data_IF_336869640601
#
_entry.id   IF_336869640601
#
_cell.length_a   1.000
_cell.length_b   1.000
_cell.length_c   1.000
_cell.angle_alpha   90.00
_cell.angle_beta   90.00
_cell.angle_gamma   90.00
#
_symmetry.space_group_name_H-M   'P 1'
#
loop_
_entity.id
_entity.type
_entity.pdbx_description
1 polymer ?
#
# COMPACT_ATOMS: atom_id res chain seq x y z
N UNK A 1 -34.90 25.04 16.86
CA UNK A 1 -34.42 24.26 15.78
C UNK A 1 -35.47 23.58 15.12
N UNK A 2 -35.92 23.62 13.75
CA UNK A 2 -37.32 23.14 12.98
C UNK A 2 -37.15 21.25 12.87
N UNK A 3 -38.34 20.87 13.27
CA UNK A 3 -38.41 19.12 13.96
C UNK A 3 -38.17 18.68 11.83
N UNK A 4 -39.14 19.16 10.83
CA UNK A 4 -38.83 19.44 9.30
C UNK A 4 -37.42 19.07 8.54
N UNK A 5 -36.49 19.76 9.26
CA UNK A 5 -35.19 19.78 8.64
C UNK A 5 -34.30 18.29 8.42
N UNK A 6 -34.75 18.05 9.98
CA UNK A 6 -33.99 16.94 10.39
C UNK A 6 -34.62 15.44 9.82
N UNK A 7 -36.34 15.52 9.62
CA UNK A 7 -36.50 14.04 9.05
C UNK A 7 -36.10 14.33 7.59
N UNK A 8 -36.31 15.27 6.94
CA UNK A 8 -35.84 14.96 5.55
C UNK A 8 -34.17 14.87 4.88
N UNK A 9 -33.96 14.98 5.95
CA UNK A 9 -31.76 14.70 5.76
C UNK A 9 -32.10 13.13 6.10
N UNK A 10 -32.85 12.63 7.07
CA UNK A 10 -32.60 11.19 6.83
C UNK A 10 -33.11 10.04 6.42
N UNK A 11 -34.42 10.76 5.78
CA UNK A 11 -34.69 10.20 4.17
C UNK A 11 -33.55 10.17 2.91
N UNK A 12 -33.64 11.38 2.90
CA UNK A 12 -32.19 11.46 1.33
C UNK A 12 -30.65 10.59 2.38
N UNK A 13 -30.33 10.50 3.37
CA UNK A 13 -29.57 9.16 4.02
C UNK A 13 -30.39 8.05 3.56
N UNK A 14 -31.18 7.51 3.87
CA UNK A 14 -31.64 6.56 3.88
C UNK A 14 -31.69 5.84 2.44
N UNK A 15 -32.08 6.94 1.35
CA UNK A 15 -32.33 6.54 -0.05
C UNK A 15 -31.13 6.46 -0.79
N UNK A 16 -29.97 7.21 -0.42
CA UNK A 16 -28.79 6.82 -0.50
C UNK A 16 -28.04 5.46 -0.46
N UNK A 17 -28.08 5.19 0.90
CA UNK A 17 -27.97 3.70 1.03
C UNK A 17 -28.74 3.13 0.47
N UNK A 18 -29.61 2.91 0.19
CA UNK A 18 -30.37 1.47 -0.74
C UNK A 18 -30.20 2.20 -2.12
N UNK A 19 -30.24 2.79 -2.75
CA UNK A 19 -28.98 2.95 -4.18
C UNK A 19 -27.81 2.39 -3.87
N UNK A 20 -26.79 2.85 -2.72
CA UNK A 20 -25.82 2.09 -2.65
C UNK A 20 -25.91 0.66 -3.08
N UNK A 21 -26.60 -0.03 -1.93
CA UNK A 21 -27.32 -1.34 -2.19
C UNK A 21 -27.47 -1.88 -3.14
N UNK A 22 -28.39 -1.13 -3.47
CA UNK A 22 -29.21 -1.88 -5.45
C UNK A 22 -27.95 -1.47 -6.51
N UNK A 23 -26.73 -0.45 -6.36
CA UNK A 23 -25.73 -0.99 -7.40
C UNK A 23 -25.04 -2.00 -6.93
N UNK A 24 -25.10 -2.66 -5.82
CA UNK A 24 -24.50 -3.46 -5.06
C UNK A 24 -24.81 -5.36 -6.07
N UNK A 25 -25.94 -5.11 -6.39
CA UNK A 25 -26.59 -6.13 -6.17
C UNK A 25 -26.15 -6.23 -8.01
N UNK A 26 -26.21 -5.50 -8.93
CA UNK A 26 -26.26 -5.94 -10.43
C UNK A 26 -25.17 -6.29 -10.77
N UNK A 27 -23.80 -6.34 -9.98
CA UNK A 27 -22.73 -6.93 -10.53
C UNK A 27 -22.37 -8.71 -9.84
N UNK A 28 -23.46 -8.98 -9.10
CA UNK A 28 -23.33 -10.44 -8.54
C UNK A 28 -23.15 -11.73 -9.82
N UNK A 29 -23.05 -11.25 -11.07
CA UNK A 29 -22.93 -12.31 -12.03
C UNK A 29 -21.60 -12.07 -13.13
N UNK A 30 -20.64 -13.00 -12.21
CA UNK A 30 -19.49 -13.68 -12.62
C UNK A 30 -18.71 -14.77 -12.75
N UNK A 31 -18.40 -15.26 -13.11
CA UNK A 31 -17.55 -16.63 -13.25
C UNK A 31 -16.99 -17.45 -12.31
N UNK A 32 -17.32 -18.77 -12.40
CA UNK A 32 -16.49 -19.28 -10.91
C UNK A 32 -15.44 -19.71 -11.01
N UNK A 33 -14.49 -18.80 -10.81
CA UNK A 33 -13.43 -18.78 -10.70
C UNK A 33 -13.11 -18.93 -8.87
N UNK A 34 -12.96 -20.43 -8.52
CA UNK A 34 -12.76 -20.49 -7.21
C UNK A 34 -11.74 -19.66 -6.14
N UNK A 35 -10.53 -19.16 -7.02
CA UNK A 35 -9.32 -18.63 -6.51
C UNK A 35 -9.73 -16.78 -6.70
N UNK A 36 -11.11 -16.21 -7.24
CA UNK A 36 -11.22 -15.28 -7.21
C UNK A 36 -12.67 -14.90 -7.67
N UNK A 37 -13.38 -15.06 -6.32
CA UNK A 37 -14.76 -14.84 -6.48
C UNK A 37 -15.29 -13.29 -7.04
N UNK A 38 -14.63 -12.61 -7.21
CA UNK A 38 -14.68 -11.18 -7.93
C UNK A 38 -13.99 -10.52 -8.39
N UNK A 39 -14.20 -11.63 -9.96
CA UNK A 39 -12.99 -11.53 -10.98
C UNK A 39 -13.40 -10.62 -11.76
N UNK A 40 -14.85 -10.40 -12.23
CA UNK A 40 -15.34 -9.47 -12.91
C UNK A 40 -15.04 -8.16 -12.81
N UNK A 41 -15.16 -7.94 -11.32
CA UNK A 41 -15.18 -6.29 -10.14
C UNK A 41 -13.90 -6.37 -10.63
N UNK A 42 -13.01 -7.41 -10.53
CA UNK A 42 -11.53 -7.08 -10.03
C UNK A 42 -11.28 -6.48 -11.28
N UNK A 43 -11.18 -7.21 -12.60
CA UNK A 43 -10.72 -7.02 -13.84
C UNK A 43 -11.17 -4.90 -14.28
N UNK A 44 -12.44 -5.15 -13.43
CA UNK A 44 -13.09 -3.52 -13.92
C UNK A 44 -12.36 -2.96 -13.72
N UNK A 45 -12.08 -2.95 -12.19
CA UNK A 45 -10.88 -2.26 -11.48
C UNK A 45 -9.38 -2.06 -12.17
N UNK A 46 -8.94 -3.36 -12.58
CA UNK A 46 -8.57 -2.99 -12.92
C UNK A 46 -8.09 -2.17 -14.21
N UNK A 47 -8.61 -2.58 -15.18
CA UNK A 47 -8.60 -1.52 -16.61
C UNK A 47 -8.84 -0.35 -16.14
N UNK A 48 -9.47 -0.01 -14.81
CA UNK A 48 -9.92 1.47 -14.73
C UNK A 48 -8.68 2.26 -13.76
N UNK A 49 -7.64 1.59 -13.52
CA UNK A 49 -6.72 1.52 -12.26
C UNK A 49 -5.86 1.72 -13.91
N UNK A 50 -5.39 1.17 -14.38
CA UNK A 50 -4.28 0.88 -15.97
C UNK A 50 -4.36 2.30 -17.13
N UNK A 51 -5.90 2.37 -17.13
CA UNK A 51 -6.13 3.68 -17.87
C UNK A 51 -5.92 4.68 -17.06
N UNK A 52 -5.98 4.59 -16.20
CA UNK A 52 -5.74 6.27 -15.06
C UNK A 52 -3.91 6.33 -14.79
N UNK A 53 -3.44 5.34 -14.82
CA UNK A 53 -1.89 5.11 -14.60
C UNK A 53 -1.60 5.58 -15.82
N UNK A 54 -1.45 4.98 -17.87
CA UNK A 54 -1.58 5.27 -18.77
C UNK A 54 -1.93 6.68 -19.13
N UNK A 55 -3.06 7.64 -18.70
CA UNK A 55 -3.32 8.52 -19.02
C UNK A 55 -2.84 9.90 -17.83
N UNK A 56 -2.44 9.36 -16.62
CA UNK A 56 -2.16 10.52 -15.84
C UNK A 56 -0.28 9.86 -14.97
N UNK A 57 -0.61 9.20 -14.20
CA UNK A 57 0.76 8.62 -13.61
C UNK A 57 1.31 8.24 -14.07
N UNK A 58 1.80 7.25 -15.19
CA UNK A 58 2.94 7.35 -16.41
C UNK A 58 3.64 8.15 -16.69
N UNK A 59 2.52 9.25 -17.73
CA UNK A 59 3.46 10.33 -18.22
C UNK A 59 3.79 10.90 -16.97
N UNK A 60 3.30 11.61 -15.87
CA UNK A 60 4.08 12.15 -14.89
C UNK A 60 5.28 12.13 -14.22
N UNK A 61 5.14 10.34 -13.96
CA UNK A 61 6.56 9.83 -13.66
C UNK A 61 7.30 9.72 -14.77
N UNK A 62 7.48 9.74 -15.96
CA UNK A 62 8.56 9.76 -16.75
C UNK A 62 9.14 10.67 -17.06
N UNK A 63 7.97 12.13 -16.75
CA UNK A 63 8.36 13.46 -16.85
C UNK A 63 9.08 13.65 -15.38
N UNK A 64 9.44 13.29 -14.47
CA UNK A 64 9.47 13.51 -13.20
C UNK A 64 10.83 12.49 -12.87
N UNK A 65 10.60 11.41 -13.55
CA UNK A 65 12.47 10.89 -13.96
C UNK A 65 13.43 11.52 -14.86
N UNK A 66 13.24 11.79 -15.63
CA UNK A 66 13.66 13.09 -16.80
C UNK A 66 14.33 14.23 -16.47
N UNK A 67 13.50 15.12 -15.30
CA UNK A 67 13.91 16.34 -15.01
C UNK A 67 14.50 16.19 -13.31
N UNK A 68 14.33 15.39 -12.39
CA UNK A 68 14.91 14.79 -11.48
C UNK A 68 15.98 14.16 -11.43
N UNK A 69 17.30 14.34 -10.86
CA UNK A 69 18.26 13.60 -10.60
C UNK A 69 18.26 12.84 -9.88
N UNK A 70 18.66 11.57 -9.78
CA UNK A 70 18.54 9.92 -9.50
C UNK A 70 18.64 10.09 -7.58
N UNK A 71 19.76 10.75 -7.31
CA UNK A 71 20.04 11.21 -6.50
C UNK A 71 18.79 12.19 -5.21
N UNK A 72 18.18 13.06 -6.03
CA UNK A 72 17.22 14.07 -5.30
C UNK A 72 15.97 12.70 -5.08
N UNK A 73 15.99 11.90 -5.79
CA UNK A 73 14.91 10.99 -6.54
C UNK A 73 14.86 10.30 -5.22
N UNK A 74 16.10 9.29 -4.83
CA UNK A 74 16.50 8.65 -3.65
C UNK A 74 15.94 9.41 -2.69
N UNK A 75 16.54 10.66 -2.38
CA UNK A 75 16.46 11.76 -1.23
C UNK A 75 14.76 11.67 -0.66
N UNK A 76 14.00 11.73 -1.74
CA UNK A 76 12.60 12.00 -1.82
C UNK A 76 11.32 10.37 -1.17
N UNK A 77 12.12 9.61 -2.18
CA UNK A 77 12.08 8.12 -1.26
C UNK A 77 12.14 8.22 0.05
N UNK A 78 13.65 8.70 -0.02
CA UNK A 78 14.39 7.96 1.72
C UNK A 78 13.12 8.67 2.88
N UNK A 79 13.02 10.25 2.29
CA UNK A 79 12.33 11.13 3.16
C UNK A 79 10.60 10.68 3.44
N UNK A 80 10.09 10.78 2.37
CA UNK A 80 8.28 9.73 3.26
C UNK A 80 8.42 8.55 3.25
N UNK A 81 9.68 7.70 3.03
CA UNK A 81 9.38 6.15 3.76
C UNK A 81 9.91 6.36 5.02
N UNK A 82 10.61 7.13 5.35
CA UNK A 82 11.37 7.59 6.76
C UNK A 82 10.28 7.50 7.61
N UNK A 83 9.11 8.39 7.54
CA UNK A 83 7.62 8.76 7.41
C UNK A 83 7.51 7.49 8.25
N UNK A 84 6.76 6.62 6.83
CA UNK A 84 6.30 5.50 6.74
C UNK A 84 6.90 4.19 7.75
N UNK A 85 7.68 4.53 8.03
CA UNK A 85 8.75 3.51 8.85
C UNK A 85 8.49 3.61 10.46
N UNK A 86 7.81 4.83 10.83
CA UNK A 86 7.18 4.98 12.27
C UNK A 86 5.73 4.12 12.47
N UNK A 87 5.27 4.23 11.52
CA UNK A 87 4.06 3.58 11.16
C UNK A 87 4.29 1.55 11.42
N UNK A 88 5.53 1.46 10.24
CA UNK A 88 5.93 0.17 10.07
C UNK A 88 6.33 -0.41 11.42
N UNK A 89 7.28 0.44 12.41
CA UNK A 89 7.85 -0.31 13.34
C UNK A 89 6.89 -0.15 14.62
N UNK A 90 5.30 0.56 14.78
CA UNK A 90 4.37 0.23 15.63
C UNK A 90 3.70 -1.04 14.99
N UNK A 91 3.58 -1.51 13.64
CA UNK A 91 2.90 -2.62 13.12
C UNK A 91 3.66 -4.02 13.41
N UNK A 92 4.59 -3.64 13.41
CA UNK A 92 5.71 -4.76 13.73
C UNK A 92 5.92 -5.14 15.50
N UNK A 93 5.91 -3.84 16.46
CA UNK A 93 5.75 -4.44 17.72
C UNK A 93 4.22 -4.87 18.12
N UNK A 94 2.93 -4.58 17.20
CA UNK A 94 1.70 -5.09 17.48
C UNK A 94 1.73 -6.65 16.89
N UNK A 95 2.75 -6.76 15.87
CA UNK A 95 2.71 -8.26 15.55
C UNK A 95 3.78 -9.19 16.33
N UNK A 96 4.23 -8.51 17.84
CA UNK A 96 5.42 -8.88 18.30
C UNK A 96 6.19 -9.45 18.18
N UNK A 97 6.90 -9.02 16.44
CA UNK A 97 7.98 -8.56 16.22
C UNK A 97 9.03 -7.72 16.83
N UNK A 98 9.17 -7.79 17.78
CA UNK A 98 9.66 -6.85 18.62
C UNK A 98 11.58 -6.35 18.19
N UNK A 99 12.01 -7.16 17.98
CA UNK A 99 13.23 -7.07 17.38
C UNK A 99 13.29 -6.56 16.03
N UNK A 100 12.46 -6.87 15.09
CA UNK A 100 12.21 -5.40 13.77
C UNK A 100 11.47 -4.69 13.96
N UNK A 101 10.76 -4.19 14.89
CA UNK A 101 10.42 -3.20 15.26
C UNK A 101 10.97 -2.00 16.04
N UNK A 102 11.63 -2.47 17.15
CA UNK A 102 13.28 -1.56 17.15
C UNK A 102 14.01 -1.25 16.59
N UNK A 103 14.34 -2.18 15.55
CA UNK A 103 15.09 -2.16 14.61
C UNK A 103 14.94 -1.15 13.61
N UNK A 104 13.49 -1.37 12.74
CA UNK A 104 12.85 -0.25 12.26
C UNK A 104 12.36 1.62 12.84
N UNK A 105 12.45 1.40 14.53
CA UNK A 105 12.81 2.79 14.86
C UNK A 105 13.99 2.98 15.16
N UNK A 106 14.80 2.30 15.42
CA UNK A 106 16.30 2.87 15.40
C UNK A 106 16.44 3.94 13.85
N UNK A 107 16.10 3.11 12.96
CA UNK A 107 16.25 3.41 11.35
C UNK A 107 15.87 4.74 11.45
N UNK A 108 14.32 5.09 11.96
CA UNK A 108 13.72 6.26 11.81
C UNK A 108 14.59 7.18 12.62
N UNK A 109 14.98 6.47 13.91
CA UNK A 109 16.13 7.86 14.78
C UNK A 109 17.19 8.33 13.89
N UNK A 110 17.91 7.23 13.45
CA UNK A 110 19.46 7.55 12.95
C UNK A 110 18.85 8.73 11.55
N UNK A 111 17.98 7.77 10.86
CA UNK A 111 18.11 8.57 9.49
C UNK A 111 17.17 10.26 9.78
N UNK A 112 16.36 10.50 10.78
CA UNK A 112 16.12 11.52 11.13
C UNK A 112 16.97 12.65 11.86
N UNK A 113 17.78 11.86 12.54
CA UNK A 113 18.85 12.84 13.00
C UNK A 113 20.28 12.91 12.50
N UNK A 114 20.53 12.30 11.85
CA UNK A 114 22.10 11.88 11.08
C UNK A 114 21.54 11.79 9.52
N UNK A 115 20.42 11.42 9.15
CA UNK A 115 20.37 11.76 7.59
C UNK A 115 19.34 12.78 7.06
N UNK A 116 19.81 13.84 7.56
CA UNK A 116 19.13 15.06 7.08
C UNK A 116 17.37 14.96 7.12
N UNK A 117 16.56 14.60 8.15
CA UNK A 117 15.16 14.64 8.54
C UNK A 117 14.59 13.35 8.06
N UNK A 118 15.50 12.50 7.70
CA UNK A 118 15.48 10.84 7.04
C UNK A 118 15.71 10.84 4.75
N UNK A 119 15.82 12.33 4.72
CA UNK A 119 16.29 12.55 3.25
C UNK A 119 17.47 11.39 2.85
N UNK A 120 18.63 11.11 3.67
CA UNK A 120 19.91 9.80 3.80
C UNK A 120 19.62 9.03 4.52
N UNK A 121 19.78 7.88 4.14
CA UNK A 121 19.41 6.52 4.47
C UNK A 121 21.09 5.53 4.98
N UNK A 122 21.16 7.16 6.27
CA UNK A 122 22.23 6.17 6.95
C UNK A 122 22.32 4.94 7.82
N UNK A 123 20.86 4.77 8.26
CA UNK A 123 20.39 3.65 8.87
C UNK A 123 20.39 2.15 7.96
N UNK A 124 20.81 1.95 6.85
CA UNK A 124 20.94 1.12 5.80
C UNK A 124 22.78 0.63 6.09
N UNK A 125 23.63 1.94 5.89
CA UNK A 125 25.06 1.13 5.88
C UNK A 125 25.35 0.98 7.39
N UNK A 126 24.50 1.28 8.56
CA UNK A 126 24.44 0.75 9.64
C UNK A 126 24.15 -0.73 10.29
N UNK A 127 23.70 -1.24 8.65
CA UNK A 127 22.68 -2.58 8.26
C UNK A 127 21.36 -2.70 9.40
N UNK A 128 20.62 -1.46 9.09
CA UNK A 128 19.23 -1.55 9.60
C UNK A 128 18.68 -1.89 8.31
N UNK A 129 18.06 -2.61 7.78
CA UNK A 129 17.51 -3.12 6.11
C UNK A 129 16.18 -2.40 6.44
N UNK A 130 15.59 -1.77 5.59
CA UNK A 130 13.92 -1.44 5.33
C UNK A 130 13.22 -2.50 5.86
N UNK A 131 12.39 -2.74 6.67
CA UNK A 131 10.91 -3.71 6.88
C UNK A 131 9.62 -3.14 6.69
N UNK A 132 8.83 -3.03 5.49
CA UNK A 132 7.24 -2.32 5.68
C UNK A 132 6.44 -2.97 6.47
N UNK A 133 5.71 -2.96 6.89
CA UNK A 133 4.72 -3.05 7.70
C UNK A 133 3.41 -2.52 7.96
N UNK A 134 2.14 -2.98 7.58
CA UNK A 134 1.07 -1.95 7.59
C UNK A 134 -0.23 -2.90 8.81
N UNK A 135 -1.19 -2.53 8.63
CA UNK A 135 -1.90 -3.13 10.05
C UNK A 135 -3.08 -4.65 9.06
N UNK A 136 -3.30 -4.18 7.65
CA UNK A 136 -3.50 -5.41 7.42
C UNK A 136 -2.58 -7.13 7.63
N UNK A 137 -1.12 -6.45 7.74
CA UNK A 137 -0.22 -7.67 8.22
C UNK A 137 -0.46 -7.97 9.77
N UNK A 138 -0.96 -7.20 10.30
CA UNK A 138 -0.95 -6.97 11.59
C UNK A 138 -2.39 -7.96 11.79
N UNK A 139 -3.23 -7.67 11.19
CA UNK A 139 -4.39 -8.71 11.86
C UNK A 139 -4.48 -10.40 11.02
N UNK A 140 -3.64 -10.16 9.76
CA UNK A 140 -2.90 -11.63 9.24
C UNK A 140 -2.31 -12.21 10.21
N UNK A 141 -1.21 -11.44 10.92
CA UNK A 141 -0.31 -12.30 12.06
C UNK A 141 -1.26 -13.33 13.10
N UNK A 142 -2.02 -11.86 13.46
CA UNK A 142 -3.51 -12.49 14.72
C UNK A 142 -4.27 -13.45 13.85
N UNK A 143 -4.16 -13.85 12.87
CA UNK A 143 -5.05 -15.11 12.36
C UNK A 143 -6.77 -14.59 11.86
N UNK A 144 -6.57 -13.14 11.54
CA UNK A 144 -7.54 -12.74 10.40
C UNK A 144 -7.43 -13.68 8.94
N UNK A 145 -8.18 -14.32 8.47
CA UNK A 145 -7.87 -14.84 7.34
C UNK A 145 -7.70 -13.79 6.41
N UNK A 146 -7.17 -13.82 4.94
CA UNK A 146 -7.35 -12.73 3.86
C UNK A 146 -8.57 -12.32 3.68
N UNK A 147 -9.28 -13.41 3.25
CA UNK A 147 -10.78 -13.12 2.38
C UNK A 147 -10.29 -13.08 1.00
N UNK A 148 -11.60 -12.68 0.07
CA UNK A 148 -11.12 -13.02 -1.07
C UNK A 148 -10.29 -11.44 -1.69
N UNK A 149 -9.43 -11.70 -2.96
CA UNK A 149 -8.76 -10.72 -3.57
C UNK A 149 -10.13 -9.83 -4.01
N UNK A 150 -9.53 -8.51 -3.93
CA UNK A 150 -10.26 -6.93 -4.61
C UNK A 150 -8.98 -6.23 -5.04
N UNK A 151 -9.49 -5.87 -6.22
CA UNK A 151 -9.25 -4.83 -6.86
C UNK A 151 -9.43 -3.88 -6.49
N UNK A 152 -9.27 -2.52 -5.59
CA UNK A 152 -9.68 -1.32 -5.32
C UNK A 152 -9.51 -0.28 -6.28
N UNK A 153 -9.92 0.92 -6.40
CA UNK A 153 -9.87 1.94 -7.68
C UNK A 153 -8.84 2.74 -6.78
N UNK A 154 -8.03 2.94 -7.78
CA UNK A 154 -6.92 4.01 -7.13
C UNK A 154 -5.79 3.63 -6.54
N UNK A 155 -6.15 2.48 -5.84
CA UNK A 155 -5.33 2.00 -4.35
C UNK A 155 -4.69 0.69 -4.99
N UNK A 156 -5.14 -0.15 -6.20
CA UNK A 156 -4.93 -1.43 -6.87
C UNK A 156 -5.24 -2.95 -5.57
N UNK A 157 -4.10 -3.56 -6.53
CA UNK A 157 -4.41 -5.60 -5.44
C UNK A 157 -4.70 -5.10 -3.85
N UNK A 158 -5.57 -5.51 -4.00
CA UNK A 158 -5.79 -5.78 -2.16
C UNK A 158 -6.75 -7.29 -1.97
N UNK A 159 -6.85 -7.48 -0.56
CA UNK A 159 -7.94 -8.82 -0.11
C UNK A 159 -9.00 -7.53 1.28
N UNK A 160 -9.61 -8.28 1.10
CA UNK A 160 -10.42 -8.05 1.99
C UNK A 160 -10.42 -7.67 3.63
N UNK A 161 -9.46 -8.72 4.56
CA UNK A 161 -8.90 -7.64 5.51
C UNK A 161 -7.96 -6.73 5.02
N UNK A 162 -7.16 -6.73 4.03
CA UNK A 162 -6.33 -5.91 4.06
C UNK A 162 -6.61 -4.28 3.82
N UNK A 163 -8.14 -4.41 2.73
CA UNK A 163 -8.90 -3.08 2.74
C UNK A 163 -9.45 -2.82 3.59
N UNK A 164 -10.05 -3.77 5.15
CA UNK A 164 -10.11 -3.11 5.89
C UNK A 164 -9.64 -2.52 6.98
N UNK A 165 -8.30 -3.31 6.45
CA UNK A 165 -6.98 -2.28 7.39
C UNK A 165 -6.57 -1.08 7.36
N UNK A 166 -6.52 -0.91 5.86
CA UNK A 166 -6.50 0.64 5.00
C UNK A 166 -6.66 1.93 5.97
N UNK A 167 -8.11 1.90 6.16
CA UNK A 167 -8.54 3.42 6.62
C UNK A 167 -7.18 3.31 8.22
N UNK A 168 -6.97 2.50 9.01
CA UNK A 168 -5.76 2.40 10.07
C UNK A 168 -4.55 2.76 9.72
N UNK A 169 -4.18 2.18 8.18
CA UNK A 169 -3.17 2.46 7.50
C UNK A 169 -2.97 4.12 7.47
N UNK A 170 -3.97 4.54 6.74
CA UNK A 170 -4.03 6.44 6.23
C UNK A 170 -4.21 6.99 7.56
N UNK A 171 -4.75 6.92 8.69
CA UNK A 171 -4.73 7.33 9.68
C UNK A 171 -3.15 7.54 10.33
N UNK A 172 -2.59 5.97 10.16
CA UNK A 172 -1.64 6.16 11.07
C UNK A 172 -0.34 6.45 10.39
N UNK A 173 -0.97 6.79 8.64
CA UNK A 173 0.23 7.80 8.01
C UNK A 173 0.18 9.59 8.79
N UNK A 174 1.70 9.34 9.05
CA UNK A 174 2.02 10.93 10.01
C UNK A 174 1.88 12.26 9.05
N UNK A 175 2.13 11.37 7.65
CA UNK A 175 2.07 13.00 6.20
C UNK A 175 0.25 13.40 6.21
N UNK A 176 -0.82 12.89 6.59
CA UNK A 176 -1.81 13.29 6.51
C UNK A 176 -2.44 14.37 7.73
N UNK A 177 -1.15 14.15 8.44
CA UNK A 177 -1.47 15.70 9.60
C UNK A 177 -0.44 16.89 9.06
N UNK A 178 0.31 16.61 7.61
CA UNK A 178 0.81 17.52 7.69
C UNK A 178 0.27 19.20 7.24
N UNK A 179 0.03 19.92 7.94
CA UNK A 179 -0.29 21.54 7.46
C UNK A 179 1.34 22.69 6.99
N UNK A 180 0.21 23.15 6.17
CA UNK A 180 -1.06 23.67 5.75
C UNK A 180 -1.53 22.82 4.59
N UNK A 181 -2.72 22.60 4.52
CA UNK A 181 -3.02 21.77 3.15
C UNK A 181 -2.68 21.32 2.01
N UNK A 182 -1.93 22.83 1.60
CA UNK A 182 -1.48 22.79 0.48
C UNK A 182 -0.23 21.73 -0.10
N UNK A 183 0.75 22.28 1.06
CA UNK A 183 1.78 21.52 1.22
C UNK A 183 1.53 19.65 1.70
N UNK A 184 0.32 19.39 2.12
CA UNK A 184 0.37 17.92 2.27
C UNK A 184 0.06 17.29 0.78
N UNK A 185 -1.04 18.47 0.36
CA UNK A 185 -1.62 17.94 -1.44
C UNK A 185 -0.08 17.84 -2.22
N UNK A 186 0.29 18.55 -2.38
CA UNK A 186 1.82 18.60 -3.33
C UNK A 186 2.73 17.67 -2.88
N UNK A 187 2.75 17.04 -1.64
CA UNK A 187 4.30 16.16 -1.25
C UNK A 187 3.16 14.87 -1.09
N UNK A 188 1.85 14.70 -1.36
CA UNK A 188 1.14 13.35 -1.76
C UNK A 188 1.25 13.37 -3.04
N UNK A 189 1.45 14.27 -4.04
CA UNK A 189 0.96 13.64 -5.46
C UNK A 189 2.64 13.65 -5.51
N UNK A 190 3.73 14.27 -4.90
CA UNK A 190 4.64 14.20 -5.30
C UNK A 190 5.40 12.73 -4.96
N UNK A 191 5.05 12.31 -3.53
CA UNK A 191 5.41 10.60 -3.48
C UNK A 191 4.69 9.81 -4.29
N UNK A 192 3.21 9.96 -4.59
CA UNK A 192 2.67 9.27 -5.54
C UNK A 192 3.37 8.91 -6.89
N UNK A 193 4.10 10.00 -7.26
CA UNK A 193 4.56 10.17 -8.25
C UNK A 193 6.18 9.87 -9.08
N UNK A 194 6.69 9.73 -7.43
CA UNK A 194 8.47 9.16 -7.03
C UNK A 194 8.55 7.74 -7.00
N UNK A 195 7.01 7.52 -6.19
CA UNK A 195 6.60 6.08 -6.04
C UNK A 195 6.50 5.13 -7.07
N UNK A 196 5.91 6.02 -8.69
CA UNK A 196 5.85 5.67 -9.98
C UNK A 196 6.39 5.35 -10.94
N UNK A 197 7.50 6.20 -10.33
CA UNK A 197 8.39 6.37 -11.45
C UNK A 197 9.76 5.49 -11.06
N UNK A 198 9.93 5.16 -9.78
CA UNK A 198 10.57 3.53 -9.08
C UNK A 198 10.46 2.49 -9.96
N UNK A 199 8.75 2.26 -10.35
CA UNK A 199 8.27 1.74 -10.53
C UNK A 199 8.39 1.31 -12.18
N UNK A 200 8.64 2.28 -13.40
CA UNK A 200 8.40 2.23 -14.65
C UNK A 200 9.39 0.78 -15.23
N UNK A 201 10.98 1.10 -14.80
CA UNK A 201 11.43 -0.08 -15.83
C UNK A 201 10.44 -1.42 -15.46
N UNK A 202 10.06 -1.54 -14.36
CA UNK A 202 9.36 -3.24 -13.58
C UNK A 202 8.19 -3.60 -14.51
N UNK A 203 7.80 -2.00 -14.56
CA UNK A 203 6.31 -2.02 -15.54
C UNK A 203 6.54 -2.73 -16.83
N UNK A 204 7.07 -1.96 -17.27
CA UNK A 204 7.90 -2.07 -19.00
C UNK A 204 7.93 -3.38 -18.85
N UNK A 205 8.90 -3.93 -18.34
CA UNK A 205 9.36 -5.24 -18.37
C UNK A 205 8.12 -6.32 -18.50
N UNK A 206 6.84 -6.01 -17.27
CA UNK A 206 5.81 -6.88 -17.44
C UNK A 206 4.47 -6.52 -18.86
N UNK A 207 4.57 -5.53 -18.97
CA UNK A 207 3.97 -5.11 -20.01
C UNK A 207 4.41 -5.87 -21.10
N UNK A 208 5.58 -6.04 -21.25
CA UNK A 208 5.88 -6.65 -22.69
C UNK A 208 5.98 -8.05 -22.58
N UNK A 209 6.44 -8.69 -21.61
CA UNK A 209 6.04 -9.90 -20.66
C UNK A 209 5.12 -10.84 -20.72
N UNK A 210 4.05 -10.42 -19.95
CA UNK A 210 3.17 -10.54 -19.18
C UNK A 210 1.84 -11.36 -20.70
N UNK A 211 0.91 -12.19 -20.96
CA UNK A 211 0.23 -12.92 -21.89
C UNK A 211 -1.35 -12.10 -20.45
N UNK A 212 -1.14 -12.22 -19.40
CA UNK A 212 -3.29 -12.20 -18.79
C UNK A 212 -2.02 -10.57 -17.81
N UNK A 213 -1.77 -9.91 -17.85
CA UNK A 213 -1.25 -8.33 -16.88
C UNK A 213 -1.99 -8.42 -15.53
N UNK A 214 -2.89 -8.93 -15.55
CA UNK A 214 -3.99 -8.75 -14.49
C UNK A 214 -3.85 -10.47 -13.79
N UNK A 215 -3.88 -11.54 -14.36
CA UNK A 215 -3.60 -12.58 -13.54
C UNK A 215 -1.80 -12.64 -13.16
N UNK A 216 -1.47 -11.95 -13.81
CA UNK A 216 0.18 -11.93 -12.96
C UNK A 216 -0.06 -11.25 -11.85
N UNK A 217 -0.60 -10.32 -11.91
CA UNK A 217 -0.11 -8.96 -11.18
C UNK A 217 -1.24 -9.25 -9.33
N UNK A 218 -2.06 -10.36 -9.74
CA UNK A 218 -3.01 -10.61 -8.53
C UNK A 218 -2.54 -12.03 -7.93
N UNK A 219 -1.64 -12.83 -9.07
CA UNK A 219 -0.71 -14.04 -8.11
C UNK A 219 0.62 -13.17 -7.66
N UNK A 220 0.81 -12.58 -7.98
CA UNK A 220 2.73 -11.83 -7.47
C UNK A 220 1.93 -10.65 -5.55
N UNK A 221 0.85 -10.62 -6.08
CA UNK A 221 0.33 -9.93 -5.23
C UNK A 221 0.39 -10.67 -3.65
N UNK A 222 -0.80 -11.22 -4.03
CA UNK A 222 -1.16 -12.54 -3.38
C UNK A 222 -0.01 -13.35 -2.47
N UNK A 223 1.04 -13.48 -3.05
CA UNK A 223 2.15 -14.90 -3.19
C UNK A 223 3.17 -13.45 -2.07
N UNK A 224 3.06 -12.39 -2.62
CA UNK A 224 4.22 -11.48 -1.90
C UNK A 224 3.67 -11.21 -0.39
N UNK A 225 2.09 -11.06 -0.17
CA UNK A 225 1.58 -10.90 1.24
C UNK A 225 1.64 -11.62 2.15
N UNK A 226 1.31 -13.08 1.49
CA UNK A 226 1.49 -13.96 2.23
C UNK A 226 2.82 -14.32 2.66
N UNK A 227 3.90 -14.02 1.84
CA UNK A 227 5.39 -13.78 2.66
C UNK A 227 5.51 -12.82 3.86
N UNK A 228 5.34 -11.95 3.16
CA UNK A 228 5.06 -10.99 4.26
C UNK A 228 4.36 -10.90 5.28
N UNK A 229 3.44 -11.71 5.77
CA UNK A 229 2.53 -12.07 6.97
C UNK A 229 3.09 -12.95 7.38
N UNK A 230 4.08 -14.00 6.77
CA UNK A 230 4.74 -15.32 7.67
C UNK A 230 5.74 -14.71 8.23
N UNK A 231 6.22 -13.53 7.77
CA UNK A 231 7.74 -13.33 8.48
C UNK A 231 8.77 -12.85 7.21
N UNK A 232 8.27 -13.17 6.21
CA UNK A 232 9.43 -12.82 5.00
C UNK A 232 10.31 -14.12 5.05
N UNK A 233 10.78 -14.47 3.76
CA UNK A 233 12.00 -15.19 3.77
C UNK A 233 13.36 -14.28 4.79
N UNK A 234 13.09 -14.73 6.28
CA UNK A 234 13.95 -14.50 7.11
C UNK A 234 15.36 -15.34 6.92
N UNK A 235 16.49 -14.89 6.42
CA UNK A 235 17.53 -15.77 6.36
C UNK A 235 17.82 -16.11 7.61
N UNK A 236 17.49 -16.41 8.41
CA UNK A 236 17.58 -17.13 9.84
C UNK A 236 17.22 -18.54 9.24
N UNK A 237 16.10 -18.83 9.23
CA UNK A 237 15.37 -20.19 8.80
C UNK A 237 16.56 -21.17 7.49
N UNK A 238 17.43 -20.54 6.92
CA UNK A 238 18.67 -21.07 6.21
C UNK A 238 19.75 -21.09 7.13
N UNK A 239 20.04 -20.39 8.21
CA UNK A 239 20.88 -20.61 8.86
C UNK A 239 20.47 -21.71 10.42
N UNK A 240 19.34 -21.79 10.67
CA UNK A 240 19.03 -23.10 11.22
C UNK A 240 19.14 -24.48 10.84
N UNK A 241 19.09 -24.70 9.05
CA UNK A 241 19.12 -25.40 9.10
C UNK A 241 20.76 -25.95 8.23
N UNK A 242 20.74 -25.16 8.54
CA UNK A 242 22.83 -25.38 8.04
C UNK A 242 23.56 -25.64 9.52
N UNK A 243 22.79 -25.75 10.51
CA UNK A 243 24.04 -25.89 11.75
C UNK A 243 22.77 -26.80 12.72
N UNK A 244 22.56 -28.15 11.84
CA UNK A 244 22.57 -29.64 12.26
C UNK A 244 23.67 -30.52 12.12
N UNK A 245 24.20 -31.07 12.92
CA UNK A 245 25.12 -32.57 12.43
C UNK A 245 24.68 -33.26 12.03
#
# INVERSE_FOLDING_TARGET
MNKKAISTVYAGRLGALTLAAAALTGCASTSNNPNDPLEGFNRTMFSFNDTVDKVALKPAAQAYDTVVPTPIQHGVGNFFGNIGDVWSSINQLLQGRIEQGVSTFMRVAINTTFGLGGVLDVATEARLPREKSDFGQTLGKWGVGSGPYVVLPFFGPSTLRDTAGMPVDLYGDLWTYKRPTRWRNVGAVVRIVDRRAQLLDASTLLEDAALDKYDFVRDAYLQRRQSQINGGFSGREQKEETIKP
#
